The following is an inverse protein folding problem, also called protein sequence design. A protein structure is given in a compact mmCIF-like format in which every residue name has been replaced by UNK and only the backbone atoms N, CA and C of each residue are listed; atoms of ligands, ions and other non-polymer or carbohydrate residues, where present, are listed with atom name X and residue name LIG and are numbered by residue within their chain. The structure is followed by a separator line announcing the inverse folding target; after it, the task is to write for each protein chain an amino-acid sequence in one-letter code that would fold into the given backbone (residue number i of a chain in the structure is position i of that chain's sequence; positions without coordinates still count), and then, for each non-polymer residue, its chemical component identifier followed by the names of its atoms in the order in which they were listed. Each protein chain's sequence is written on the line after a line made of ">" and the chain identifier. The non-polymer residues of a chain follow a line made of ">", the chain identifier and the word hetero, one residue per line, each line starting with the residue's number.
data_IF_841542426745
#
_entry.id   IF_841542426745
#
_cell.length_a   1.000
_cell.length_b   1.000
_cell.length_c   1.000
_cell.angle_alpha   90.00
_cell.angle_beta   90.00
_cell.angle_gamma   90.00
#
_symmetry.space_group_name_H-M   'P 1'
#
loop_
_entity.id
_entity.type
_entity.pdbx_description
1 polymer ?
#
# COMPACT_ATOMS: atom_id res chain seq x y z
N UNK A 1 25.67 -0.98 -3.54
CA UNK A 1 25.17 -0.49 -2.68
C UNK A 1 23.84 -1.08 -2.42
N UNK A 2 23.00 -1.74 -1.18
CA UNK A 2 22.18 -2.43 -1.04
C UNK A 2 20.63 -0.79 -0.56
N UNK A 3 19.92 -1.69 -1.67
CA UNK A 3 18.61 -0.79 -1.72
C UNK A 3 17.40 -1.89 -0.82
N UNK A 4 16.61 -1.36 0.09
CA UNK A 4 15.49 -1.77 0.59
C UNK A 4 14.74 -1.10 -0.03
N UNK A 5 12.96 -2.04 -0.36
CA UNK A 5 11.97 -1.92 -0.87
C UNK A 5 11.09 -2.60 -0.54
N UNK A 6 9.35 -2.17 -0.64
CA UNK A 6 8.53 -2.99 -0.66
C UNK A 6 8.18 -3.75 -1.93
N UNK A 7 7.61 -4.76 -1.78
CA UNK A 7 7.26 -5.55 -2.89
C UNK A 7 5.85 -5.93 -2.34
N UNK A 8 5.00 -5.84 -3.08
CA UNK A 8 3.64 -5.70 -3.09
C UNK A 8 2.77 -6.95 -4.13
N UNK A 9 2.40 -8.10 -3.57
CA UNK A 9 1.76 -8.84 -4.62
C UNK A 9 0.39 -8.53 -4.83
N UNK A 10 -0.34 -8.10 -6.08
CA UNK A 10 -1.77 -7.86 -5.94
C UNK A 10 -1.97 -8.78 -6.90
N UNK A 11 -3.87 -8.94 -7.04
CA UNK A 11 -4.45 -9.56 -7.95
C UNK A 11 -5.42 -9.47 -9.02
N UNK A 12 -4.90 -8.43 -9.62
CA UNK A 12 -5.36 -7.60 -10.89
C UNK A 12 -5.96 -5.86 -10.29
N UNK A 13 -5.19 -5.45 -8.71
CA UNK A 13 -5.67 -4.49 -8.79
C UNK A 13 -4.43 -3.74 -8.19
N UNK A 14 -3.17 -3.79 -9.00
CA UNK A 14 -1.87 -2.77 -8.73
C UNK A 14 -1.94 -2.00 -8.93
N UNK A 15 -2.34 -1.36 -10.01
CA UNK A 15 -2.21 -0.03 -10.76
C UNK A 15 -3.06 0.63 -9.87
N UNK A 16 -4.19 0.26 -9.30
CA UNK A 16 -5.15 1.28 -8.30
C UNK A 16 -4.41 1.83 -7.12
N UNK A 17 -4.16 0.33 -6.21
CA UNK A 17 -2.96 0.42 -5.62
C UNK A 17 -2.11 1.42 -4.80
N UNK A 18 -1.08 1.72 -6.05
CA UNK A 18 0.12 2.70 -6.42
C UNK A 18 -0.79 3.74 -6.76
N UNK A 19 -1.83 3.77 -7.68
CA UNK A 19 -2.25 5.32 -7.67
C UNK A 19 -2.31 5.71 -6.34
N UNK A 20 -3.26 4.78 -5.03
CA UNK A 20 -3.60 5.55 -4.19
C UNK A 20 -2.62 5.60 -3.42
N UNK A 21 -1.54 5.00 -3.19
CA UNK A 21 -0.31 5.30 -2.18
C UNK A 21 0.51 6.52 -2.76
N UNK A 22 0.63 6.85 -4.48
CA UNK A 22 0.72 7.85 -4.77
C UNK A 22 -0.02 8.80 -4.12
N UNK A 23 -1.39 9.13 -3.70
CA UNK A 23 -1.90 9.75 -2.89
C UNK A 23 -1.84 10.44 -1.67
N UNK A 24 -1.21 8.69 -0.87
CA UNK A 24 -0.93 9.30 0.47
C UNK A 24 0.34 9.45 0.63
N UNK A 25 1.54 9.38 -0.06
CA UNK A 25 2.86 9.62 -0.32
C UNK A 25 3.32 10.80 -0.83
N UNK A 26 3.00 10.81 -1.98
CA UNK A 26 3.45 11.83 -3.46
C UNK A 26 4.72 10.60 -3.77
N UNK A 27 4.79 11.19 -4.80
CA UNK A 27 6.46 10.70 -5.63
C UNK A 27 5.51 10.02 -7.41
N UNK A 28 6.26 9.14 -8.04
CA UNK A 28 6.32 8.92 -9.35
C UNK A 28 6.18 7.74 -9.49
N UNK A 29 4.98 7.68 -10.15
CA UNK A 29 4.70 6.29 -10.67
C UNK A 29 4.99 5.43 -11.74
N UNK A 30 5.81 4.49 -11.86
CA UNK A 30 6.30 3.57 -13.09
C UNK A 30 5.50 2.28 -13.48
N UNK A 31 5.02 1.83 -14.69
CA UNK A 31 4.01 0.42 -14.88
C UNK A 31 4.33 -0.10 -16.26
N UNK A 32 4.89 -1.30 -16.26
CA UNK A 32 4.91 -2.07 -17.42
C UNK A 32 3.64 -3.12 -17.09
N UNK A 33 3.01 -3.08 -18.10
CA UNK A 33 1.51 -3.41 -18.44
C UNK A 33 1.72 -5.03 -19.36
N UNK A 34 1.14 -5.72 -18.92
CA UNK A 34 1.13 -6.95 -19.61
C UNK A 34 0.41 -6.72 -20.97
N UNK A 35 0.72 -7.43 -21.76
CA UNK A 35 -0.50 -7.11 -23.57
C UNK A 35 -1.62 -7.57 -23.32
N UNK A 36 -1.94 -8.84 -22.57
CA UNK A 36 -2.77 -9.39 -22.61
C UNK A 36 -3.93 -9.18 -21.80
N UNK A 37 -4.48 -9.60 -21.99
CA UNK A 37 -6.07 -9.93 -21.05
C UNK A 37 -5.71 -11.02 -20.21
N UNK A 38 -6.21 -11.04 -19.00
CA UNK A 38 -6.69 -11.99 -18.14
C UNK A 38 -7.83 -12.41 -17.19
N UNK A 39 -8.38 -13.73 -17.52
CA UNK A 39 -9.42 -13.78 -17.13
C UNK A 39 -9.67 -13.39 -15.64
N UNK A 40 -10.85 -12.73 -14.86
CA UNK A 40 -11.16 -12.14 -14.00
C UNK A 40 -10.44 -11.41 -13.44
N UNK A 41 -9.31 -10.67 -14.31
CA UNK A 41 -8.89 -9.32 -13.71
C UNK A 41 -9.19 -7.88 -14.54
N UNK A 42 -10.13 -6.61 -13.41
CA UNK A 42 -10.84 -6.22 -14.58
C UNK A 42 -9.95 -4.92 -15.82
N UNK A 43 -8.54 -5.32 -15.36
CA UNK A 43 -7.71 -4.62 -16.62
C UNK A 43 -6.59 -5.43 -16.96
N UNK A 44 -5.52 -5.30 -18.05
CA UNK A 44 -4.42 -5.93 -18.03
C UNK A 44 -3.80 -5.64 -16.82
N UNK A 45 -3.24 -7.01 -16.55
CA UNK A 45 -2.36 -7.06 -15.84
C UNK A 45 -1.30 -6.34 -15.23
N UNK A 46 -0.49 -5.72 -14.24
CA UNK A 46 0.84 -5.08 -14.13
C UNK A 46 1.87 -6.20 -13.78
N UNK A 47 2.56 -5.95 -14.79
CA UNK A 47 4.08 -7.27 -14.69
C UNK A 47 5.12 -6.68 -13.60
N UNK A 48 4.96 -4.93 -13.82
CA UNK A 48 6.14 -4.69 -12.57
C UNK A 48 5.09 -3.35 -12.67
N UNK A 49 5.16 -2.67 -10.94
CA UNK A 49 5.23 -1.36 -11.03
C UNK A 49 5.84 -0.69 -9.67
N UNK A 50 6.29 0.74 -9.92
CA UNK A 50 6.77 1.03 -8.70
C UNK A 50 5.86 2.39 -8.17
N UNK A 51 6.39 2.76 -7.21
CA UNK A 51 6.29 4.09 -6.22
C UNK A 51 7.37 4.42 -6.09
N UNK A 52 7.87 5.50 -6.04
CA UNK A 52 9.13 6.04 -5.70
C UNK A 52 8.72 7.64 -5.14
N UNK A 53 8.80 7.47 -3.80
CA UNK A 53 8.37 8.69 -2.98
C UNK A 53 9.72 9.13 -1.97
N UNK A 54 9.94 10.43 -1.47
CA UNK A 54 10.55 10.69 -0.56
C UNK A 54 11.31 10.01 0.41
N UNK A 55 9.66 9.19 0.98
CA UNK A 55 9.73 8.68 2.35
C UNK A 55 9.57 7.23 1.78
N UNK A 56 8.80 6.78 0.70
CA UNK A 56 8.86 5.27 0.59
C UNK A 56 8.81 5.03 -0.76
N UNK A 57 9.27 3.34 -1.31
CA UNK A 57 9.61 2.84 -2.38
C UNK A 57 8.77 1.57 -2.02
N UNK A 58 7.18 1.95 -3.16
CA UNK A 58 6.75 0.13 -3.55
C UNK A 58 6.65 -0.25 -4.67
N UNK A 59 7.10 -0.97 -4.56
CA UNK A 59 6.85 -2.13 -5.51
C UNK A 59 5.77 -2.90 -6.13
N UNK A 60 5.16 -3.58 -6.90
CA UNK A 60 3.78 -4.26 -7.00
C UNK A 60 3.86 -5.20 -8.41
N UNK A 61 3.37 -6.09 -8.42
CA UNK A 61 2.83 -6.78 -9.54
C UNK A 61 1.39 -7.79 -9.31
N UNK A 62 0.84 -7.85 -10.68
CA UNK A 62 -0.44 -8.58 -10.35
C UNK A 62 0.24 -10.09 -10.76
N UNK A 63 1.30 -10.53 -11.02
CA UNK A 63 1.88 -11.83 -11.89
C UNK A 63 2.57 -12.40 -11.49
N UNK A 64 2.95 -12.15 -10.00
CA UNK A 64 4.15 -13.16 -9.43
C UNK A 64 3.68 -14.30 -9.03
N UNK A 65 2.38 -14.33 -8.33
CA UNK A 65 1.70 -15.83 -7.74
C UNK A 65 0.54 -16.34 -9.06
N UNK A 66 0.48 -17.21 -9.43
CA UNK A 66 -0.62 -17.77 -10.28
C UNK A 66 -2.06 -18.02 -9.32
N UNK A 67 -1.39 -18.75 -7.79
CA UNK A 67 -3.10 -18.94 -7.42
C UNK A 67 -3.65 -17.75 -6.73
N UNK A 68 -2.91 -16.58 -7.37
CA UNK A 68 -3.54 -15.40 -6.60
C UNK A 68 -2.52 -14.90 -5.37
N UNK A 69 -3.38 -13.78 -4.58
CA UNK A 69 -2.23 -13.29 -3.55
C UNK A 69 -3.21 -13.78 -2.00
N UNK A 70 -2.38 -14.17 -1.11
CA UNK A 70 -2.46 -14.69 0.04
C UNK A 70 -2.32 -13.55 1.00
N UNK A 71 -3.26 -13.46 2.27
CA UNK A 71 -3.07 -12.37 2.99
C UNK A 71 -2.60 -12.84 4.35
N UNK A 72 -1.60 -12.57 4.97
CA UNK A 72 -1.46 -12.93 6.23
C UNK A 72 -1.56 -11.73 7.47
N UNK A 73 -0.79 -12.08 8.78
CA UNK A 73 -1.14 -11.24 9.88
C UNK A 73 -0.25 -10.78 10.78
N UNK A 74 1.49 -11.33 10.04
CA UNK A 74 2.63 -11.21 10.79
C UNK A 74 3.65 -10.32 10.34
N UNK A 75 3.19 -9.57 9.09
CA UNK A 75 4.40 -8.29 8.69
C UNK A 75 3.40 -7.08 8.54
N UNK A 76 3.89 -6.17 8.75
CA UNK A 76 3.31 -4.89 8.64
C UNK A 76 4.61 -3.67 7.83
N UNK A 77 3.73 -2.88 7.49
CA UNK A 77 4.58 -1.61 7.04
C UNK A 77 4.61 -0.42 7.90
N UNK A 78 6.12 -0.28 8.57
CA UNK A 78 6.09 0.72 9.34
C UNK A 78 6.72 1.87 8.56
N UNK A 79 5.55 3.10 9.42
CA UNK A 79 5.57 4.26 8.94
C UNK A 79 5.99 4.97 10.25
N UNK A 80 7.40 5.94 10.31
CA UNK A 80 7.62 6.49 11.47
C UNK A 80 7.08 7.78 11.36
N UNK A 81 6.25 8.85 12.03
CA UNK A 81 5.46 9.84 11.98
C UNK A 81 6.14 10.96 12.69
N UNK A 82 6.26 11.97 12.62
CA UNK A 82 7.05 13.26 13.07
C UNK A 82 6.24 13.74 14.07
N UNK A 83 4.92 13.54 14.15
CA UNK A 83 3.59 14.23 15.71
C UNK A 83 2.74 13.11 15.25
N UNK A 84 2.02 13.12 16.15
CA UNK A 84 0.31 12.69 15.91
C UNK A 84 -0.06 13.11 15.15
N UNK A 85 -0.54 14.81 15.34
CA UNK A 85 -0.91 15.27 13.85
C UNK A 85 -0.73 15.01 12.61
N UNK A 86 1.00 14.65 12.14
CA UNK A 86 0.92 13.90 11.11
C UNK A 86 0.62 12.44 11.00
N UNK A 87 0.35 11.66 11.75
CA UNK A 87 0.09 10.20 12.19
C UNK A 87 -1.03 10.29 11.86
N UNK A 88 -2.17 11.17 12.67
CA UNK A 88 -3.64 11.36 12.05
C UNK A 88 -3.79 11.41 10.77
N UNK A 89 -3.37 12.36 10.11
CA UNK A 89 -3.45 12.83 8.39
C UNK A 89 -2.99 11.74 7.52
N UNK A 90 -1.82 10.90 8.05
CA UNK A 90 -1.84 9.32 7.35
C UNK A 90 -2.98 8.36 7.77
N UNK A 91 -3.25 8.30 8.55
CA UNK A 91 -4.36 6.98 9.01
C UNK A 91 -5.59 7.93 8.78
N UNK A 92 -6.09 8.85 8.14
CA UNK A 92 -7.25 9.40 7.43
C UNK A 92 -6.97 8.78 5.91
N UNK A 93 -5.84 9.12 5.38
CA UNK A 93 -5.58 8.50 4.25
C UNK A 93 -5.54 7.48 3.80
N UNK A 94 -4.85 6.63 4.75
CA UNK A 94 -4.83 5.23 4.12
C UNK A 94 -6.04 4.52 4.81
N UNK A 95 -6.74 4.97 5.58
CA UNK A 95 -8.24 4.31 5.61
C UNK A 95 -9.17 4.67 5.32
N UNK A 96 -8.77 5.79 3.73
CA UNK A 96 -10.24 6.26 2.97
C UNK A 96 -10.85 4.74 2.52
N UNK A 97 -12.16 4.93 2.82
CA UNK A 97 -12.77 4.12 1.41
C UNK A 97 -12.81 2.99 2.03
N UNK A 98 -12.42 2.77 3.12
CA UNK A 98 -12.32 1.51 4.32
C UNK A 98 -13.30 1.13 4.71
N UNK A 99 -14.32 0.07 4.67
CA UNK A 99 -15.56 0.16 5.44
C UNK A 99 -15.29 -0.29 6.94
N UNK A 100 -14.16 -0.93 7.47
CA UNK A 100 -13.73 -0.56 8.81
C UNK A 100 -13.04 0.74 9.45
N UNK A 101 -13.28 1.62 8.73
CA UNK A 101 -12.48 3.02 9.07
C UNK A 101 -12.88 3.56 10.71
N UNK A 102 -11.99 3.81 11.80
CA UNK A 102 -12.20 3.95 12.65
C UNK A 102 -11.85 5.49 13.03
N UNK A 103 -13.24 6.16 13.88
CA UNK A 103 -13.13 7.70 14.12
C UNK A 103 -12.55 7.75 15.70
N UNK A 104 -11.47 6.83 15.89
CA UNK A 104 -10.80 6.39 17.22
C UNK A 104 -9.87 7.98 17.37
N UNK A 105 -9.71 8.56 18.47
CA UNK A 105 -8.60 9.49 18.50
C UNK A 105 -7.20 8.55 18.79
N UNK A 106 -6.53 8.16 18.46
CA UNK A 106 -5.45 7.29 19.05
C UNK A 106 -4.27 7.83 20.35
N UNK A 107 -4.26 9.22 20.21
CA UNK A 107 -4.05 9.94 21.23
C UNK A 107 -2.69 10.00 20.96
N UNK A 108 -1.46 9.30 22.43
CA UNK A 108 -0.45 9.44 22.15
C UNK A 108 0.07 7.87 22.09
N UNK A 109 -0.81 7.08 21.70
CA UNK A 109 -0.10 5.54 21.52
C UNK A 109 1.08 5.62 20.77
N UNK A 110 1.94 4.76 21.68
CA UNK A 110 3.51 4.40 20.07
C UNK A 110 3.18 3.97 19.08
N UNK A 111 2.32 2.95 18.92
CA UNK A 111 1.85 2.00 17.59
C UNK A 111 0.26 2.33 17.67
N UNK A 112 -0.18 2.76 16.60
CA UNK A 112 -1.27 2.51 15.73
C UNK A 112 -1.15 1.54 14.52
N UNK A 113 -1.86 0.51 14.41
CA UNK A 113 -2.29 0.01 13.30
C UNK A 113 -3.63 0.23 12.56
N UNK A 114 -3.23 0.06 11.20
CA UNK A 114 -4.51 0.31 10.34
C UNK A 114 -4.21 -0.46 9.07
N UNK A 115 -5.23 -1.00 8.68
CA UNK A 115 -5.35 -2.17 7.30
C UNK A 115 -6.14 -1.24 6.11
N UNK A 116 -5.16 -1.21 5.31
CA UNK A 116 -5.64 -0.05 4.19
C UNK A 116 -7.10 -0.92 3.28
N UNK A 117 -7.50 -0.21 1.94
CA UNK A 117 -8.65 -0.77 1.58
C UNK A 117 -8.25 -2.26 0.35
N UNK A 118 -6.39 -2.32 0.41
CA UNK A 118 -6.15 -3.04 -0.41
C UNK A 118 -5.53 -4.27 0.64
N UNK A 119 -6.28 -3.94 1.62
CA UNK A 119 -5.63 -5.28 2.65
C UNK A 119 -4.17 -5.33 3.08
N UNK A 120 -3.50 -4.09 2.78
CA UNK A 120 -2.00 -4.16 3.18
C UNK A 120 -1.86 -2.96 4.79
N UNK A 121 -1.02 -3.65 5.08
CA UNK A 121 -1.01 -3.44 7.28
C UNK A 121 -0.17 -2.67 7.06
N UNK A 122 -0.72 -1.59 8.23
CA UNK A 122 0.56 -0.35 8.08
C UNK A 122 0.64 -0.51 9.78
N UNK A 123 1.61 -0.10 10.24
CA UNK A 123 2.26 0.12 11.50
C UNK A 123 2.88 1.87 11.64
N UNK A 124 1.96 2.97 12.43
CA UNK A 124 2.33 3.65 12.28
C UNK A 124 2.83 4.30 13.80
N UNK A 125 3.94 4.79 14.23
CA UNK A 125 4.50 5.21 15.17
C UNK A 125 4.72 6.37 15.57
N UNK A 126 5.20 7.48 16.41
CA UNK A 126 5.42 8.56 17.00
C UNK A 126 6.47 8.85 18.00
#
# INVERSE_FOLDING_TARGET
>A
MLNTAIFITFSGNCKKALQFYQTCFGGLLQFEIFEKEIHGYPEKPVVCGSLVSDHIIIHGSDLVHAEGRKLGNYISIFLQCESTDRRKEFIEKLEFDNKNFSTNNYGDQKLVEVTDVFDVRWMLGI
#
